data_IF_355351399757
#
_entry.id   IF_355351399757
#
_cell.length_a   1.000
_cell.length_b   1.000
_cell.length_c   1.000
_cell.angle_alpha   90.00
_cell.angle_beta   90.00
_cell.angle_gamma   90.00
#
_symmetry.space_group_name_H-M   'P 1'
#
loop_
_entity.id
_entity.type
_entity.pdbx_description
1 polymer ?
#
# COMPACT_ATOMS: atom_id res chain seq x y z
N UNK A 1 -9.89 15.58 14.98
CA UNK A 1 -8.90 16.27 15.92
C UNK A 1 -8.71 15.11 16.67
N UNK A 2 -7.81 15.41 17.78
CA UNK A 2 -7.38 14.41 19.19
C UNK A 2 -8.45 14.77 20.50
N UNK A 3 -8.99 13.49 20.44
CA UNK A 3 -9.67 13.90 22.30
C UNK A 3 -8.62 14.42 22.83
N UNK A 4 -7.39 13.65 23.19
CA UNK A 4 -6.32 14.18 24.38
C UNK A 4 -5.25 14.47 23.50
N UNK A 5 -4.18 15.01 24.02
CA UNK A 5 -2.78 15.44 23.24
C UNK A 5 -2.36 13.83 22.84
N UNK A 6 -1.35 13.50 21.75
CA UNK A 6 -1.95 12.10 20.80
C UNK A 6 -0.32 11.57 21.07
N UNK A 7 0.56 12.68 22.30
CA UNK A 7 2.04 12.08 23.00
C UNK A 7 1.70 12.09 24.96
N UNK A 8 0.40 12.03 25.23
CA UNK A 8 0.14 12.21 26.81
C UNK A 8 -0.04 10.49 26.93
N UNK A 9 -0.39 10.09 26.45
CA UNK A 9 -0.54 8.92 26.73
C UNK A 9 -2.17 8.59 27.80
N UNK A 10 -2.59 8.87 27.55
CA UNK A 10 -3.93 9.10 28.64
C UNK A 10 -4.76 8.01 28.65
N UNK A 11 -4.81 7.94 29.89
CA UNK A 11 -5.71 6.42 30.40
C UNK A 11 -7.21 6.79 30.88
N UNK A 12 -8.08 6.63 30.46
CA UNK A 12 -9.66 6.61 30.43
C UNK A 12 -10.50 5.82 30.49
N UNK A 13 -10.98 5.26 31.54
CA UNK A 13 -11.53 4.25 31.63
C UNK A 13 -10.73 2.85 31.44
N UNK A 14 -10.96 1.68 30.32
CA UNK A 14 -10.10 0.91 29.79
C UNK A 14 -9.36 1.01 28.75
N UNK A 15 -9.55 2.66 28.30
CA UNK A 15 -8.26 2.94 26.96
C UNK A 15 -7.45 3.53 26.90
N UNK A 16 -6.66 3.51 26.39
CA UNK A 16 -5.15 3.69 26.46
C UNK A 16 -5.45 4.84 24.70
N UNK A 17 -5.46 6.48 25.26
CA UNK A 17 -5.40 7.51 23.98
C UNK A 17 -3.72 7.82 23.59
N UNK A 18 -3.70 7.94 22.47
CA UNK A 18 -2.10 7.95 22.20
C UNK A 18 -1.48 7.35 20.84
N UNK A 19 -0.78 8.44 19.79
CA UNK A 19 -0.12 8.14 18.52
C UNK A 19 0.69 6.78 18.92
N UNK A 20 0.29 5.87 18.41
CA UNK A 20 0.96 4.45 18.32
C UNK A 20 0.31 3.29 19.23
N UNK A 21 -0.66 3.64 20.04
CA UNK A 21 -1.40 3.35 21.34
C UNK A 21 -2.18 1.74 20.33
N UNK A 22 -2.98 1.71 19.04
CA UNK A 22 -2.96 0.85 18.49
C UNK A 22 -2.42 0.35 17.30
N UNK A 23 -2.18 1.26 16.72
CA UNK A 23 -0.89 1.17 15.73
C UNK A 23 0.86 1.68 15.54
N UNK A 24 1.71 0.47 16.23
CA UNK A 24 1.20 -0.85 16.66
C UNK A 24 1.91 -0.89 18.33
N UNK A 25 2.28 -0.20 18.75
CA UNK A 25 3.08 0.16 20.16
C UNK A 25 2.47 -0.97 21.33
N UNK A 26 1.46 -0.93 21.18
CA UNK A 26 0.79 -2.20 21.79
C UNK A 26 1.09 -3.46 21.66
N UNK A 27 0.92 -3.86 19.88
CA UNK A 27 1.34 -4.91 19.87
C UNK A 27 3.11 -5.20 20.00
N UNK A 28 4.02 -4.45 20.17
CA UNK A 28 5.66 -4.74 20.74
C UNK A 28 5.60 -4.49 21.90
N UNK A 29 4.68 -3.99 22.76
CA UNK A 29 4.52 -4.29 24.50
C UNK A 29 4.05 -5.91 24.73
N UNK A 30 2.94 -6.47 23.63
CA UNK A 30 2.64 -7.44 24.37
C UNK A 30 3.01 -8.50 23.99
N UNK A 31 4.22 -8.63 22.94
CA UNK A 31 4.91 -9.52 21.97
C UNK A 31 6.42 -9.89 23.36
N UNK A 32 6.79 -8.41 23.52
CA UNK A 32 8.13 -8.26 25.05
C UNK A 32 7.02 -8.96 26.06
N UNK A 33 6.18 -8.69 26.82
CA UNK A 33 5.80 -9.40 27.90
C UNK A 33 5.26 -10.69 27.87
N UNK A 34 4.97 -11.54 26.30
CA UNK A 34 4.51 -12.03 26.62
C UNK A 34 5.93 -13.29 26.54
N UNK A 35 7.13 -12.80 26.10
CA UNK A 35 8.02 -13.39 26.23
C UNK A 35 9.03 -13.59 27.25
N UNK A 36 8.58 -12.26 28.19
CA UNK A 36 9.48 -12.22 29.52
C UNK A 36 8.25 -13.37 30.48
N UNK A 37 7.28 -13.38 29.89
CA UNK A 37 6.49 -14.26 31.04
C UNK A 37 6.85 -16.01 30.68
N UNK A 38 7.31 -16.07 28.80
CA UNK A 38 7.60 -17.44 28.77
C UNK A 38 8.84 -17.96 29.34
N UNK A 39 9.54 -17.09 29.38
CA UNK A 39 11.08 -17.04 29.60
C UNK A 39 11.61 -17.20 31.39
N UNK A 40 10.32 -16.33 32.18
CA UNK A 40 10.43 -16.52 33.46
C UNK A 40 9.65 -18.52 33.76
N UNK A 41 8.94 -18.66 32.79
CA UNK A 41 7.91 -19.90 33.06
C UNK A 41 8.89 -21.14 32.55
N UNK A 42 9.61 -21.11 31.19
CA UNK A 42 10.18 -22.22 30.76
C UNK A 42 11.97 -22.06 30.79
N UNK A 43 12.51 -21.13 31.45
CA UNK A 43 13.55 -20.77 31.52
C UNK A 43 14.87 -21.05 30.33
N UNK A 44 14.16 -21.30 29.47
CA UNK A 44 14.66 -21.32 27.64
C UNK A 44 13.40 -20.95 26.27
N UNK A 45 14.45 -20.65 25.72
CA UNK A 45 13.69 -20.43 24.54
C UNK A 45 14.01 -21.58 23.76
N UNK A 46 13.19 -22.95 23.16
CA UNK A 46 13.68 -23.64 22.07
C UNK A 46 14.12 -23.00 20.67
N UNK A 47 14.94 -22.54 20.62
CA UNK A 47 15.44 -21.97 19.30
C UNK A 47 15.74 -20.20 19.21
N UNK A 48 15.45 -19.50 18.11
CA UNK A 48 15.71 -17.95 18.12
C UNK A 48 14.56 -17.41 18.09
N UNK A 49 14.37 -16.39 19.07
CA UNK A 49 13.47 -15.14 18.74
C UNK A 49 14.09 -14.24 18.45
N UNK A 50 13.71 -13.17 17.77
CA UNK A 50 14.26 -12.35 17.22
C UNK A 50 13.30 -10.59 17.13
N UNK A 51 12.83 -10.07 17.60
CA UNK A 51 12.14 -8.43 17.40
C UNK A 51 12.82 -7.25 16.37
N UNK A 52 12.24 -7.21 15.81
CA UNK A 52 12.54 -6.35 14.49
C UNK A 52 11.82 -5.05 14.79
N UNK A 53 12.03 -4.10 15.05
CA UNK A 53 11.61 -2.94 15.50
C UNK A 53 12.01 -1.62 15.17
N UNK A 54 11.10 -0.98 13.99
CA UNK A 54 11.58 0.15 13.22
C UNK A 54 10.64 1.29 13.56
N UNK A 55 11.07 2.44 13.10
CA UNK A 55 10.87 3.40 13.36
C UNK A 55 10.12 4.44 12.05
N UNK A 56 10.44 3.86 10.53
CA UNK A 56 10.10 4.71 9.21
C UNK A 56 8.62 3.55 8.35
N UNK A 57 8.12 3.07 9.39
CA UNK A 57 7.24 2.33 8.32
C UNK A 57 6.30 2.99 8.24
N UNK A 58 6.26 3.88 9.18
CA UNK A 58 5.01 5.15 8.47
C UNK A 58 5.17 5.70 7.24
N UNK A 59 6.94 5.93 6.35
CA UNK A 59 6.64 6.55 5.57
C UNK A 59 7.61 6.24 4.86
N UNK A 60 8.57 6.64 4.06
CA UNK A 60 9.26 6.14 3.01
C UNK A 60 9.97 4.67 3.42
N UNK A 61 9.99 4.18 4.23
CA UNK A 61 10.19 2.51 4.68
C UNK A 61 11.52 2.62 4.10
N UNK A 62 12.50 3.59 3.81
CA UNK A 62 14.28 3.26 3.49
C UNK A 62 14.68 2.60 4.14
N UNK A 63 15.05 3.77 5.63
CA UNK A 63 15.68 2.77 6.78
C UNK A 63 15.04 1.95 7.84
N UNK A 64 14.28 1.33 7.47
CA UNK A 64 13.68 0.05 8.45
C UNK A 64 13.47 -1.06 8.26
N UNK A 65 12.73 -1.19 7.97
CA UNK A 65 13.04 -3.42 7.61
C UNK A 65 13.29 -3.32 6.67
N UNK A 66 13.65 -2.86 5.35
CA UNK A 66 14.34 -3.61 4.25
C UNK A 66 16.40 -3.52 4.28
N UNK A 67 16.41 -2.69 5.12
CA UNK A 67 17.93 -2.12 5.39
C UNK A 67 18.26 -3.91 6.84
N UNK A 68 17.49 -3.74 7.60
CA UNK A 68 17.36 -4.71 9.02
C UNK A 68 17.39 -6.23 8.20
N UNK A 69 16.63 -6.54 6.83
CA UNK A 69 16.91 -7.85 6.55
C UNK A 69 17.96 -7.87 5.73
N UNK A 70 18.57 -6.54 4.81
CA UNK A 70 19.40 -6.71 4.07
C UNK A 70 21.17 -6.67 4.95
N UNK A 71 21.02 -6.11 6.65
CA UNK A 71 22.01 -6.81 7.62
C UNK A 71 22.05 -8.53 8.19
N UNK A 72 20.67 -8.86 8.47
CA UNK A 72 20.28 -10.06 8.15
C UNK A 72 21.30 -10.88 7.46
N UNK A 73 20.58 -10.85 5.92
CA UNK A 73 21.47 -11.57 5.22
C UNK A 73 22.47 -11.84 4.76
N UNK A 74 23.17 -10.63 4.86
CA UNK A 74 24.77 -10.43 5.02
C UNK A 74 25.44 -10.64 6.49
N UNK A 75 25.05 -11.56 7.19
CA UNK A 75 25.51 -11.77 8.38
C UNK A 75 24.79 -13.57 8.79
N UNK A 76 24.30 -13.76 7.65
CA UNK A 76 23.60 -15.13 8.07
C UNK A 76 22.84 -15.31 8.36
N UNK A 77 21.86 -14.27 9.49
CA UNK A 77 20.48 -14.89 9.69
C UNK A 77 19.30 -15.18 8.66
N UNK A 78 18.98 -16.34 9.16
CA UNK A 78 17.40 -17.43 8.47
C UNK A 78 16.46 -16.79 9.51
N UNK A 79 15.39 -16.75 8.86
CA UNK A 79 14.01 -16.29 10.05
C UNK A 79 13.51 -17.40 8.91
N UNK A 80 12.83 -18.44 10.04
CA UNK A 80 11.45 -19.67 9.54
C UNK A 80 10.34 -19.00 9.77
N UNK A 81 10.17 -18.22 10.31
CA UNK A 81 8.65 -17.60 10.30
C UNK A 81 8.78 -16.21 10.97
N UNK A 82 7.77 -15.30 10.32
CA UNK A 82 7.47 -13.78 10.81
C UNK A 82 5.99 -13.59 11.24
N UNK A 83 5.71 -13.17 12.38
CA UNK A 83 4.75 -12.71 12.97
C UNK A 83 4.68 -11.04 12.69
N UNK A 84 3.68 -10.34 12.49
CA UNK A 84 3.52 -9.10 12.36
C UNK A 84 2.71 -8.80 13.28
N UNK A 85 2.87 -7.50 14.09
CA UNK A 85 1.41 -7.65 15.18
C UNK A 85 0.83 -6.12 14.49
N UNK A 86 0.79 -6.20 13.53
CA UNK A 86 -0.07 -4.99 12.59
C UNK A 86 -1.67 -5.18 13.34
N UNK A 87 -2.41 -3.65 13.61
CA UNK A 87 -3.60 -4.45 13.52
C UNK A 87 -4.82 -4.83 12.50
N UNK A 88 -4.86 -5.89 12.06
CA UNK A 88 -5.56 -7.14 11.42
C UNK A 88 -7.05 -6.99 11.68
N UNK A 89 -7.35 -6.26 12.99
CA UNK A 89 -8.91 -7.07 13.14
C UNK A 89 -10.04 -6.30 12.58
N UNK A 90 -11.21 -6.80 12.35
CA UNK A 90 -12.13 -5.75 11.35
C UNK A 90 -13.52 -5.90 12.46
N UNK A 91 -14.08 -6.60 12.75
CA UNK A 91 -15.38 -6.10 13.63
C UNK A 91 -15.15 -6.59 14.95
N UNK A 92 -13.87 -7.65 15.25
CA UNK A 92 -14.14 -8.10 16.48
C UNK A 92 -12.24 -8.84 16.63
N UNK A 93 -11.74 -8.43 17.97
CA UNK A 93 -10.27 -9.02 18.30
C UNK A 93 -10.21 -10.04 17.68
N UNK A 94 -9.52 -10.59 16.47
CA UNK A 94 -9.14 -11.82 16.03
C UNK A 94 -9.67 -12.36 15.05
N UNK A 95 -10.89 -11.88 14.43
CA UNK A 95 -11.82 -12.22 13.93
C UNK A 95 -10.71 -12.62 12.16
N UNK A 96 -9.64 -11.97 11.81
CA UNK A 96 -8.79 -11.82 10.81
C UNK A 96 -6.97 -11.81 11.21
N UNK A 97 -6.96 -13.21 10.39
CA UNK A 97 -5.07 -13.25 10.17
C UNK A 97 -4.80 -13.09 9.02
N UNK A 98 -4.07 -12.20 8.36
CA UNK A 98 -3.66 -11.38 7.25
C UNK A 98 -2.41 -12.42 6.86
N UNK A 99 -2.40 -13.04 5.86
CA UNK A 99 -1.60 -14.19 5.13
C UNK A 99 -1.07 -13.48 3.72
N UNK A 100 -1.52 -12.26 3.51
CA UNK A 100 -1.24 -11.86 2.01
C UNK A 100 -1.89 -9.99 2.13
N UNK A 101 -1.06 -9.60 0.62
CA UNK A 101 -1.39 -8.27 0.48
C UNK A 101 -1.00 -8.46 -0.49
N UNK A 102 -2.18 -6.95 -1.46
CA UNK A 102 -2.57 -6.40 -2.73
C UNK A 102 -0.65 -5.66 -2.36
N UNK A 103 -0.30 -5.59 -3.90
CA UNK A 103 0.42 -4.94 -4.14
C UNK A 103 -0.10 -2.86 -4.53
N UNK A 104 0.73 -2.18 -4.17
CA UNK A 104 0.78 -0.91 -4.53
C UNK A 104 1.39 -0.27 -5.55
N UNK A 105 1.01 0.63 -6.70
CA UNK A 105 2.11 1.26 -7.43
C UNK A 105 1.08 2.80 -7.50
N UNK A 106 1.54 3.68 -7.56
CA UNK A 106 0.90 5.14 -8.22
C UNK A 106 1.78 5.92 -9.55
N UNK A 107 1.12 6.10 -10.36
CA UNK A 107 2.07 6.43 -11.75
C UNK A 107 1.69 8.30 -11.44
N UNK A 108 2.23 9.04 -11.56
CA UNK A 108 2.68 10.49 -11.84
C UNK A 108 2.41 10.89 -13.35
N UNK A 109 1.36 10.90 -13.96
CA UNK A 109 0.80 11.19 -15.35
C UNK A 109 1.18 13.09 -15.49
N UNK A 110 1.97 13.37 -16.63
CA UNK A 110 2.25 14.51 -16.96
C UNK A 110 2.26 14.68 -18.76
N UNK A 111 0.78 15.14 -18.99
CA UNK A 111 0.66 15.50 -20.50
C UNK A 111 0.96 17.20 -20.70
N UNK A 112 2.32 17.31 -21.78
CA UNK A 112 2.01 18.51 -22.12
C UNK A 112 1.45 19.01 -23.53
N UNK A 113 1.29 19.66 -24.03
CA UNK A 113 0.09 20.11 -25.86
C UNK A 113 0.54 21.61 -25.79
N UNK A 114 0.21 22.22 -26.37
CA UNK A 114 0.59 23.74 -26.65
C UNK A 114 -0.73 24.93 -26.41
N UNK A 115 -0.05 25.85 -25.52
CA UNK A 115 -1.01 26.74 -24.93
C UNK A 115 -1.61 27.87 -26.34
N UNK A 116 -3.10 28.18 -26.17
CA UNK A 116 -3.69 28.96 -26.82
C UNK A 116 -4.73 29.78 -26.58
N UNK A 117 -5.44 30.38 -27.31
CA UNK A 117 -6.78 31.13 -27.38
C UNK A 117 -7.84 29.90 -27.66
N UNK A 118 -8.71 29.76 -27.24
CA UNK A 118 -9.96 28.86 -27.23
C UNK A 118 -10.77 29.36 -28.50
N UNK A 119 -10.76 30.79 -29.07
CA UNK A 119 -11.18 31.36 -30.48
C UNK A 119 -10.33 30.61 -31.97
N UNK A 120 -8.95 29.88 -31.19
CA UNK A 120 -7.80 30.08 -32.28
C UNK A 120 -7.42 28.46 -31.95
N UNK A 121 -8.48 27.64 -31.68
CA UNK A 121 -8.23 25.87 -31.09
C UNK A 121 -7.31 25.51 -31.79
N UNK A 122 -7.24 25.94 -33.48
CA UNK A 122 -6.35 25.17 -34.53
C UNK A 122 -5.08 25.73 -34.63
N UNK A 123 -4.88 26.31 -33.70
CA UNK A 123 -3.16 26.47 -33.36
C UNK A 123 -2.50 25.89 -32.18
N UNK A 124 -3.15 25.36 -31.19
CA UNK A 124 -3.25 24.52 -30.28
C UNK A 124 -3.42 23.41 -29.96
N UNK A 125 -2.70 22.59 -28.72
CA UNK A 125 -3.01 21.42 -28.59
C UNK A 125 -3.37 20.83 -26.74
N UNK A 126 -4.90 20.72 -26.73
CA UNK A 126 -5.29 20.54 -25.38
C UNK A 126 -4.59 19.18 -24.67
N UNK A 127 -3.76 19.80 -23.71
CA UNK A 127 -2.78 18.84 -22.77
C UNK A 127 -4.61 17.98 -22.09
N UNK A 128 -5.30 18.62 -21.58
CA UNK A 128 -6.47 17.98 -20.78
C UNK A 128 -7.26 16.91 -21.19
N UNK A 129 -7.48 17.54 -22.54
CA UNK A 129 -8.48 16.56 -23.73
C UNK A 129 -7.94 15.14 -23.77
N UNK A 130 -6.40 15.60 -24.19
CA UNK A 130 -5.58 14.69 -24.12
C UNK A 130 -5.24 13.07 -22.79
N UNK A 131 -5.33 13.78 -21.79
CA UNK A 131 -5.15 13.68 -20.61
C UNK A 131 -6.68 12.55 -20.30
N UNK A 132 -8.05 13.05 -20.31
CA UNK A 132 -9.04 12.28 -20.15
C UNK A 132 -9.32 11.26 -21.02
N UNK A 133 -8.77 11.71 -22.47
CA UNK A 133 -9.00 10.24 -22.90
C UNK A 133 -7.91 9.27 -22.21
N UNK A 134 -6.56 9.73 -21.85
CA UNK A 134 -6.17 8.41 -21.64
C UNK A 134 -6.46 7.70 -20.13
N UNK A 135 -7.17 8.88 -19.42
CA UNK A 135 -8.12 8.24 -17.81
C UNK A 135 -9.51 7.33 -18.61
N UNK A 136 -9.74 8.18 -18.94
CA UNK A 136 -11.10 6.73 -19.73
C UNK A 136 -10.76 5.67 -19.90
N UNK A 137 -9.60 5.50 -20.69
CA UNK A 137 -9.09 4.17 -21.52
C UNK A 137 -8.74 3.74 -20.69
N UNK A 138 -8.18 4.26 -19.62
CA UNK A 138 -7.86 3.14 -18.48
C UNK A 138 -8.73 2.58 -17.41
N UNK A 139 -9.88 3.36 -16.97
CA UNK A 139 -10.99 3.05 -16.77
C UNK A 139 -12.18 2.50 -17.05
N UNK A 140 -12.26 2.11 -18.15
CA UNK A 140 -12.84 1.53 -19.04
C UNK A 140 -12.22 0.00 -19.04
N UNK A 141 -11.15 0.04 -19.24
CA UNK A 141 -10.23 -1.16 -19.24
C UNK A 141 -9.74 -2.01 -17.63
N UNK A 142 -10.52 -2.67 -17.40
CA UNK A 142 -10.33 -3.24 -15.78
C UNK A 142 -8.92 -4.18 -15.90
N UNK A 143 -8.01 -4.21 -15.06
CA UNK A 143 -7.24 -5.30 -14.88
C UNK A 143 -7.18 -6.55 -14.79
N UNK A 144 -8.38 -7.04 -14.03
CA UNK A 144 -8.29 -8.29 -13.92
C UNK A 144 -9.61 -8.21 -13.07
N UNK A 145 -10.59 -9.75 -12.98
CA UNK A 145 -11.58 -9.80 -12.38
C UNK A 145 -11.23 -10.45 -10.87
N UNK A 146 -10.19 -9.83 -10.37
CA UNK A 146 -9.69 -10.89 -9.08
C UNK A 146 -9.95 -12.62 -9.65
N UNK A 147 -9.22 -13.16 -7.66
CA UNK A 147 -9.23 -14.71 -8.06
C UNK A 147 -9.68 -15.29 -7.12
N UNK A 148 -9.74 -16.32 -6.45
CA UNK A 148 -10.05 -17.55 -5.35
C UNK A 148 -9.56 -16.25 -3.84
N UNK A 149 -8.24 -15.90 -4.15
CA UNK A 149 -7.55 -15.29 -2.75
C UNK A 149 -8.17 -13.16 -2.60
N UNK A 150 -7.86 -13.45 -4.06
CA UNK A 150 -8.11 -11.82 -4.10
C UNK A 150 -8.86 -10.89 -4.83
N UNK A 151 -9.82 -9.98 -4.23
CA UNK A 151 -10.66 -9.08 -5.08
C UNK A 151 -9.96 -8.74 -6.21
N UNK A 152 -10.30 -8.29 -7.38
CA UNK A 152 -9.93 -7.73 -8.28
C UNK A 152 -9.42 -6.48 -7.79
N UNK A 153 -8.26 -5.95 -8.70
CA UNK A 153 -7.47 -4.82 -8.70
C UNK A 153 -8.16 -3.84 -8.91
N UNK A 154 -7.74 -2.35 -8.20
CA UNK A 154 -8.70 -1.80 -8.15
C UNK A 154 -7.62 -0.24 -9.13
N UNK A 155 -8.49 0.56 -9.56
CA UNK A 155 -7.25 1.75 -9.90
C UNK A 155 -8.37 2.82 -9.81
N UNK A 156 -7.32 4.05 -9.21
CA UNK A 156 -7.93 5.23 -8.64
C UNK A 156 -7.79 6.39 -9.28
N UNK A 157 -7.89 7.23 -9.80
CA UNK A 157 -7.51 8.66 -10.33
C UNK A 157 -7.62 9.54 -8.61
N UNK A 158 -6.47 9.60 -8.58
CA UNK A 158 -6.51 10.39 -7.48
C UNK A 158 -6.46 12.22 -7.10
N UNK A 159 -5.42 12.58 -7.79
CA UNK A 159 -5.72 13.72 -8.34
C UNK A 159 -6.25 14.10 -9.95
N UNK A 160 -6.75 15.18 -10.24
CA UNK A 160 -6.42 15.66 -11.40
C UNK A 160 -6.62 17.21 -11.24
N UNK A 161 -5.51 17.97 -12.42
CA UNK A 161 -4.63 19.05 -11.99
C UNK A 161 -4.46 19.68 -13.82
N UNK A 162 -4.99 20.67 -13.83
CA UNK A 162 -4.65 21.69 -14.59
C UNK A 162 -4.38 23.19 -14.69
N UNK A 163 -4.27 23.51 -13.55
CA UNK A 163 -4.33 24.61 -12.86
C UNK A 163 -4.57 26.21 -13.72
N UNK A 164 -5.06 25.73 -14.72
CA UNK A 164 -5.61 27.08 -15.61
C UNK A 164 -7.03 28.04 -15.15
N UNK A 165 -6.50 29.17 -14.69
CA UNK A 165 -7.54 30.25 -13.87
C UNK A 165 -8.06 30.84 -14.81
N UNK A 166 -7.81 30.57 -16.05
CA UNK A 166 -8.59 31.42 -17.48
C UNK A 166 -9.21 30.90 -18.77
N UNK A 167 -10.33 31.10 -18.47
CA UNK A 167 -11.08 30.36 -19.25
C UNK A 167 -11.34 30.35 -20.80
N UNK A 168 -10.51 30.93 -20.93
CA UNK A 168 -10.41 31.32 -22.84
C UNK A 168 -8.79 30.97 -23.21
N UNK A 169 -8.38 30.11 -22.66
CA UNK A 169 -6.96 29.80 -22.76
C UNK A 169 -7.63 28.23 -22.24
N UNK A 170 -6.27 27.48 -23.61
CA UNK A 170 -6.49 26.28 -23.74
C UNK A 170 -4.83 25.68 -23.10
N UNK A 171 -4.94 24.91 -22.21
CA UNK A 171 -4.38 24.73 -21.07
C UNK A 171 -3.17 23.65 -21.71
N UNK A 172 -1.58 24.07 -21.77
CA UNK A 172 -0.20 23.42 -22.68
C UNK A 172 0.26 22.25 -21.41
N UNK A 173 -0.47 22.38 -20.04
CA UNK A 173 -0.22 21.11 -19.10
C UNK A 173 -1.09 20.80 -18.50
N UNK A 174 -1.18 19.08 -18.35
CA UNK A 174 -2.15 18.52 -17.38
C UNK A 174 -1.49 16.98 -16.78
N UNK A 175 -1.56 17.31 -15.67
CA UNK A 175 -1.52 16.26 -14.25
C UNK A 175 -2.23 15.40 -13.87
N UNK A 176 -2.32 13.83 -13.66
CA UNK A 176 -2.85 13.08 -12.99
C UNK A 176 -2.42 12.10 -12.39
N UNK A 177 -3.17 11.97 -11.05
CA UNK A 177 -1.93 10.61 -9.59
C UNK A 177 -3.08 9.74 -10.21
N UNK A 178 -2.47 8.60 -10.68
CA UNK A 178 -3.13 7.32 -10.79
C UNK A 178 -2.74 6.34 -9.95
N UNK A 179 -3.59 5.74 -8.45
CA UNK A 179 -3.27 4.90 -7.73
C UNK A 179 -3.77 3.40 -7.88
N UNK A 180 -2.94 2.20 -8.05
CA UNK A 180 -3.28 0.74 -8.12
C UNK A 180 -3.16 -0.01 -7.55
N UNK A 181 -4.33 -0.51 -6.83
CA UNK A 181 -4.09 -1.48 -5.86
C UNK A 181 -3.77 -2.93 -6.49
N UNK A 182 -3.46 -3.68 -6.45
CA UNK A 182 -2.80 -5.11 -7.45
C UNK A 182 -2.75 -6.20 -7.20
N UNK A 183 -3.62 -6.81 -7.11
CA UNK A 183 -3.68 -8.37 -6.52
C UNK A 183 -2.31 -9.13 -7.49
N UNK A 184 -2.10 -11.01 -6.95
CA UNK A 184 -0.95 -11.72 -7.17
C UNK A 184 -0.74 -11.92 -8.62
N UNK A 185 -1.77 -11.11 -9.64
CA UNK A 185 -1.51 -11.28 -11.09
C UNK A 185 -1.10 -10.72 -12.02
N UNK A 186 -0.30 -9.52 -11.26
CA UNK A 186 0.41 -8.37 -11.39
C UNK A 186 1.40 -8.26 -10.57
N UNK A 187 2.32 -7.49 -10.97
CA UNK A 187 3.68 -6.98 -10.84
C UNK A 187 3.77 -5.49 -10.52
N UNK A 188 4.75 -4.60 -10.24
CA UNK A 188 4.52 -3.44 -10.91
C UNK A 188 5.73 -3.38 -12.11
N UNK A 189 6.14 -3.81 -12.11
CA UNK A 189 6.79 -4.30 -13.96
C UNK A 189 5.97 -4.44 -15.07
N UNK A 190 4.70 -5.48 -14.40
CA UNK A 190 3.43 -5.54 -15.42
C UNK A 190 2.77 -4.49 -16.02
N UNK A 191 2.70 -3.66 -14.47
CA UNK A 191 1.66 -2.81 -14.48
C UNK A 191 2.63 -1.30 -14.96
N UNK A 192 4.04 -1.00 -15.33
CA UNK A 192 4.56 0.31 -15.87
C UNK A 192 4.19 -0.45 -17.40
N UNK A 193 4.76 -1.50 -17.78
CA UNK A 193 4.72 -2.08 -19.35
C UNK A 193 3.34 -1.85 -19.96
N UNK A 194 1.96 -2.22 -18.70
CA UNK A 194 1.10 -1.45 -19.24
C UNK A 194 0.47 -0.06 -19.11
N UNK A 195 0.75 0.93 -18.62
CA UNK A 195 0.67 2.39 -18.42
C UNK A 195 1.49 2.95 -19.92
N UNK A 196 2.41 2.53 -19.81
CA UNK A 196 3.42 2.45 -21.50
C UNK A 196 2.47 2.07 -22.49
N UNK A 197 2.34 1.03 -22.69
CA UNK A 197 1.52 0.79 -23.49
C UNK A 197 0.24 1.25 -23.80
N UNK A 198 -1.03 2.11 -22.98
CA UNK A 198 -1.69 3.22 -22.73
C UNK A 198 -1.32 4.16 -23.55
N UNK A 199 -0.28 4.69 -22.71
CA UNK A 199 0.07 6.17 -23.47
C UNK A 199 0.33 6.04 -24.78
N UNK A 200 1.13 4.92 -25.24
CA UNK A 200 1.63 4.76 -26.89
C UNK A 200 0.28 4.62 -27.54
N UNK A 201 -0.82 4.05 -27.40
CA UNK A 201 -2.07 3.75 -27.93
C UNK A 201 -2.59 4.97 -28.43
N UNK A 202 -3.10 5.97 -27.05
CA UNK A 202 -3.29 7.10 -27.36
C UNK A 202 -2.69 8.57 -28.00
N UNK A 203 -1.36 8.10 -27.61
CA UNK A 203 0.13 9.23 -28.26
C UNK A 203 0.37 8.99 -29.78
N UNK A 204 0.26 7.58 -30.25
CA UNK A 204 1.16 7.63 -31.25
C UNK A 204 0.42 8.24 -32.70
N UNK A 205 -0.55 8.70 -32.65
CA UNK A 205 -0.76 9.58 -33.95
C UNK A 205 -0.90 11.00 -33.27
N UNK A 206 -0.35 11.68 -32.56
CA UNK A 206 -0.23 12.84 -31.67
C UNK A 206 1.01 13.69 -32.33
N UNK A 207 1.07 14.71 -33.17
CA UNK A 207 2.38 14.94 -33.46
C UNK A 207 2.49 16.34 -32.31
N UNK A 208 1.63 17.04 -32.26
CA UNK A 208 1.84 18.39 -30.84
C UNK A 208 1.54 18.45 -29.29
N UNK A 209 1.68 16.54 -28.91
CA UNK A 209 1.48 16.49 -27.16
C UNK A 209 1.91 15.42 -27.74
N UNK A 210 2.95 15.33 -26.09
CA UNK A 210 3.59 14.25 -25.14
C UNK A 210 2.74 14.00 -23.75
N UNK A 211 3.26 12.08 -23.62
CA UNK A 211 2.72 12.40 -22.35
C UNK A 211 3.76 11.59 -22.00
N UNK A 212 4.16 11.89 -20.55
CA UNK A 212 5.20 11.13 -19.54
C UNK A 212 4.79 10.75 -18.27
N UNK A 213 5.17 9.61 -17.41
CA UNK A 213 4.85 10.08 -16.29
C UNK A 213 6.42 9.38 -15.45
N UNK A 214 6.29 9.24 -14.12
CA UNK A 214 6.85 8.21 -13.16
C UNK A 214 6.11 7.21 -12.10
N UNK A 215 6.50 6.44 -11.57
CA UNK A 215 5.99 5.86 -10.76
C UNK A 215 6.53 5.64 -9.33
N UNK A 216 5.71 5.56 -8.49
CA UNK A 216 6.04 5.08 -7.04
C UNK A 216 5.91 3.70 -6.86
N UNK A 217 6.07 2.52 -6.09
CA UNK A 217 6.52 1.29 -6.30
C UNK A 217 5.95 1.09 -4.46
N UNK A 218 5.33 1.07 -3.76
CA UNK A 218 5.88 0.99 -2.23
C UNK A 218 5.75 -0.34 -2.04
N UNK A 219 5.41 -1.59 -2.21
CA UNK A 219 4.86 -2.50 -2.34
C UNK A 219 4.26 -3.47 -3.42
N UNK A 220 5.10 -4.65 -3.62
CA UNK A 220 4.78 -5.72 -4.48
C UNK A 220 3.63 -6.97 -3.45
N UNK A 221 2.58 -7.54 -4.07
CA UNK A 221 1.58 -8.10 -4.20
C UNK A 221 2.30 -9.36 -2.99
N UNK A 222 1.74 -9.91 -2.49
CA UNK A 222 2.12 -11.20 -1.90
C UNK A 222 1.46 -12.67 -1.41
N UNK A 223 1.15 -13.64 -1.60
CA UNK A 223 0.36 -14.33 -0.64
C UNK A 223 0.93 -15.69 0.02
N UNK A 224 1.02 -15.76 1.53
CA UNK A 224 1.64 -16.82 2.02
C UNK A 224 0.45 -18.17 1.76
N UNK A 225 1.12 -19.20 1.52
CA UNK A 225 0.69 -20.54 1.72
C UNK A 225 0.01 -20.44 3.32
N UNK A 226 -1.37 -21.30 3.20
CA UNK A 226 -1.80 -21.48 4.85
C UNK A 226 -0.63 -22.67 5.28
N UNK A 227 -0.39 -22.95 6.78
CA UNK A 227 0.82 -22.91 7.54
C UNK A 227 0.57 -23.32 8.91
N UNK A 228 1.50 -24.30 8.97
CA UNK A 228 1.29 -24.89 10.58
C UNK A 228 1.35 -23.31 11.81
N UNK A 229 1.96 -22.09 11.46
CA UNK A 229 2.21 -21.27 11.92
C UNK A 229 0.77 -20.23 11.82
N UNK A 230 0.15 -20.30 10.61
CA UNK A 230 -0.70 -20.15 10.91
C UNK A 230 -2.29 -20.53 11.31
N UNK A 231 -2.21 -22.02 11.90
CA UNK A 231 -3.02 -22.80 12.06
C UNK A 231 -2.57 -22.08 13.79
N UNK A 232 -1.18 -22.28 14.25
CA UNK A 232 -1.15 -21.96 15.32
C UNK A 232 -1.42 -20.40 15.85
N UNK A 233 -1.61 -19.21 15.27
CA UNK A 233 -1.53 -18.35 15.45
C UNK A 233 -3.15 -18.69 15.39
N UNK A 234 -4.12 -18.93 14.52
CA UNK A 234 -5.84 -19.11 14.42
C UNK A 234 -6.17 -19.81 15.84
N UNK A 235 -5.49 -20.97 16.06
CA UNK A 235 -5.31 -21.65 17.61
C UNK A 235 -5.51 -20.79 18.77
N UNK A 236 -4.36 -19.97 18.74
CA UNK A 236 -3.38 -19.16 19.92
C UNK A 236 -4.66 -17.97 20.22
N UNK A 237 -5.60 -17.52 19.13
CA UNK A 237 -6.68 -16.93 19.42
C UNK A 237 -8.04 -16.80 19.36
N UNK A 238 -8.37 -18.18 18.73
CA UNK A 238 -9.61 -18.83 19.92
C UNK A 238 -9.48 -19.46 21.26
N UNK A 239 -7.98 -20.14 21.27
CA UNK A 239 -8.68 -19.92 23.16
C UNK A 239 -8.02 -19.04 23.78
N UNK A 240 -7.73 -17.52 23.79
CA UNK A 240 -8.26 -16.28 24.30
C UNK A 240 -8.95 -15.64 24.23
N UNK A 241 -9.68 -15.48 22.97
CA UNK A 241 -10.99 -14.59 22.59
C UNK A 241 -12.37 -15.76 22.60
N UNK A 242 -12.33 -16.45 22.25
CA UNK A 242 -13.58 -18.08 22.03
C UNK A 242 -13.88 -17.74 20.43
N UNK A 243 -12.93 -17.01 19.70
CA UNK A 243 -13.42 -16.94 18.06
C UNK A 243 -12.48 -17.62 17.33
N UNK A 244 -13.38 -17.85 16.22
CA UNK A 244 -12.27 -18.55 14.82
C UNK A 244 -12.07 -17.81 14.13
N UNK A 245 -10.98 -17.06 14.05
CA UNK A 245 -9.26 -16.44 13.25
C UNK A 245 -9.77 -16.94 12.25
N UNK A 246 -9.70 -16.00 11.03
CA UNK A 246 -10.15 -16.88 9.49
C UNK A 246 -8.50 -15.60 8.94
N UNK A 247 -7.79 -16.68 8.07
CA UNK A 247 -6.91 -16.31 7.26
C UNK A 247 -7.61 -15.61 5.73
N UNK A 248 -6.51 -14.24 5.56
CA UNK A 248 -7.95 -13.61 4.75
C UNK A 248 -6.66 -12.64 3.72
N UNK A 249 -6.38 -11.96 3.10
CA UNK A 249 -5.77 -11.47 2.30
C UNK A 249 -6.32 -9.33 2.32
#
# INVERSE_FOLDING_TARGET
SWKFPPFSGTIEGDKLYGRGSEDMKSSVACFISATKRFIEKYKKIPGKLSFIITGDEERDSVNGTPKILEWASKNNYKFDHCLVGEPTSNKEIGDKIKIGRRGAISFYIQVKGIQGHTANAHLAENASHHLIRLLNNILDNPLDKGNKNFLPSSIQIATFDVGNPVPNIIPELAKATVNIRFNDMHSSDTLINWMEEKINNIFKNVNNASCQFTYDSTAESFLNQPSYMCDLIAKSVSDVTGKNSKPEH
#
